data_IF_215615962877
#
_entry.id   IF_215615962877
#
_cell.length_a   1.000
_cell.length_b   1.000
_cell.length_c   1.000
_cell.angle_alpha   90.00
_cell.angle_beta   90.00
_cell.angle_gamma   90.00
#
_symmetry.space_group_name_H-M   'P 1'
#
loop_
_entity.id
_entity.type
_entity.pdbx_description
1 polymer ?
#
# COMPACT_ATOMS: atom_id res chain seq x y z
N UNK A 1 -5.94 4.41 32.32
CA UNK A 1 -7.20 5.59 32.53
C UNK A 1 -6.51 6.70 33.12
N UNK A 2 -7.33 7.61 32.53
CA UNK A 2 -7.22 9.30 33.04
C UNK A 2 -7.83 9.22 34.52
N UNK A 3 -7.23 9.28 35.66
CA UNK A 3 -7.42 9.03 36.71
C UNK A 3 -7.85 10.74 37.80
N UNK A 4 -7.15 11.85 37.34
CA UNK A 4 -7.37 12.98 37.75
C UNK A 4 -8.81 14.02 36.83
N UNK A 5 -9.10 15.39 37.15
CA UNK A 5 -9.93 15.83 36.65
C UNK A 5 -9.11 16.70 35.05
N UNK A 6 -7.86 16.67 35.15
CA UNK A 6 -6.49 17.31 34.31
C UNK A 6 -6.93 16.15 33.43
N UNK A 7 -6.41 15.51 33.50
CA UNK A 7 -6.15 14.40 32.87
C UNK A 7 -7.48 13.97 31.47
N UNK A 8 -8.96 13.93 32.45
CA UNK A 8 -9.87 13.75 32.07
C UNK A 8 -10.36 14.90 31.19
N UNK A 9 -9.90 16.30 31.55
CA UNK A 9 -10.21 17.53 30.45
C UNK A 9 -9.09 17.61 29.14
N UNK A 10 -7.73 17.23 29.45
CA UNK A 10 -6.37 16.65 28.30
C UNK A 10 -7.12 15.67 27.88
N UNK A 11 -7.96 14.66 27.84
CA UNK A 11 -7.92 13.41 26.80
C UNK A 11 -9.21 13.59 26.19
N UNK A 12 -9.86 14.86 27.34
CA UNK A 12 -11.39 15.11 26.23
C UNK A 12 -10.71 16.19 24.66
N UNK A 13 -10.10 17.15 25.04
CA UNK A 13 -9.02 18.08 24.67
C UNK A 13 -8.46 17.50 23.08
N UNK A 14 -7.69 16.31 23.60
CA UNK A 14 -6.97 15.49 22.44
C UNK A 14 -7.89 14.68 21.36
N UNK A 15 -8.90 13.86 21.74
CA UNK A 15 -9.91 13.44 20.62
C UNK A 15 -10.90 14.73 20.33
N UNK A 16 -11.08 15.43 20.72
CA UNK A 16 -11.72 16.82 19.86
C UNK A 16 -10.47 16.90 18.76
N UNK A 17 -9.40 16.84 19.03
CA UNK A 17 -8.19 17.40 17.91
C UNK A 17 -8.13 16.47 16.71
N UNK A 18 -8.18 15.10 17.74
CA UNK A 18 -7.79 13.63 16.25
C UNK A 18 -9.17 13.73 15.52
N UNK A 19 -10.50 14.48 16.06
CA UNK A 19 -11.70 14.37 15.16
C UNK A 19 -11.07 15.09 13.89
N UNK A 20 -11.12 16.70 14.14
CA UNK A 20 -10.68 17.63 13.50
C UNK A 20 -9.38 17.05 12.45
N UNK A 21 -8.19 16.55 12.85
CA UNK A 21 -7.61 16.62 12.16
C UNK A 21 -7.30 15.14 11.02
N UNK A 22 -8.28 14.49 11.22
CA UNK A 22 -8.40 13.32 10.32
C UNK A 22 -8.53 13.58 8.79
N UNK A 23 -8.53 14.42 8.48
CA UNK A 23 -8.80 14.97 6.84
C UNK A 23 -7.07 15.55 6.67
N UNK A 24 -6.43 15.52 7.70
CA UNK A 24 -4.76 15.95 7.56
C UNK A 24 -4.41 14.10 6.81
N UNK A 25 -3.38 14.69 6.17
CA UNK A 25 -2.68 12.94 6.06
C UNK A 25 -1.63 12.92 6.20
N UNK A 26 -1.66 11.90 7.14
CA UNK A 26 -0.22 11.32 8.10
C UNK A 26 -0.75 11.52 9.38
N UNK A 27 -1.79 12.54 9.87
CA UNK A 27 -2.46 12.71 11.35
C UNK A 27 -2.96 11.58 11.87
N UNK A 28 -2.67 11.55 13.47
CA UNK A 28 -3.37 10.30 14.22
C UNK A 28 -4.79 9.83 13.68
N UNK A 29 -5.65 10.97 14.03
CA UNK A 29 -6.99 10.98 13.11
C UNK A 29 -7.08 10.30 11.91
N UNK A 30 -5.91 11.01 10.57
CA UNK A 30 -6.18 10.04 9.22
C UNK A 30 -5.96 8.43 9.40
N UNK A 31 -4.62 8.31 10.43
CA UNK A 31 -4.49 6.87 10.18
C UNK A 31 -5.62 6.19 11.14
N UNK A 32 -6.37 6.58 12.22
CA UNK A 32 -7.25 6.15 12.74
C UNK A 32 -8.29 5.66 11.72
N UNK A 33 -8.71 6.59 11.21
CA UNK A 33 -9.55 6.22 9.91
C UNK A 33 -9.36 5.24 8.74
N UNK A 34 -8.58 5.15 8.18
CA UNK A 34 -7.59 4.16 7.58
C UNK A 34 -7.79 2.93 8.41
N UNK A 35 -7.09 2.69 9.62
CA UNK A 35 -7.10 1.71 10.18
C UNK A 35 -8.84 1.14 10.64
N UNK A 36 -9.71 1.84 10.82
CA UNK A 36 -11.12 1.82 10.77
C UNK A 36 -11.79 0.64 9.51
N UNK A 37 -11.18 1.60 8.42
CA UNK A 37 -11.34 0.88 6.86
C UNK A 37 -11.43 -0.30 6.83
N UNK A 38 -9.64 -0.68 7.15
CA UNK A 38 -9.17 -2.04 7.08
C UNK A 38 -9.76 -2.67 8.18
N UNK A 39 -10.32 -2.55 9.21
CA UNK A 39 -11.14 -3.48 10.13
C UNK A 39 -12.26 -3.56 9.61
N UNK A 40 -12.88 -2.66 8.89
CA UNK A 40 -14.42 -3.32 8.22
C UNK A 40 -13.74 -4.09 7.04
N UNK A 41 -13.50 -4.08 6.38
CA UNK A 41 -12.91 -4.79 5.20
C UNK A 41 -12.48 -6.57 5.97
N UNK A 42 -11.63 -6.42 7.11
CA UNK A 42 -11.66 -7.71 7.54
C UNK A 42 -12.90 -8.50 7.95
N UNK A 43 -13.92 -7.46 8.78
CA UNK A 43 -14.81 -8.08 9.34
C UNK A 43 -15.64 -8.58 7.75
N UNK A 44 -15.57 -7.92 6.67
CA UNK A 44 -16.33 -7.83 5.41
C UNK A 44 -15.88 -9.73 4.83
N UNK A 45 -14.33 -9.87 4.25
CA UNK A 45 -13.88 -10.40 3.36
C UNK A 45 -12.71 -11.06 4.23
N UNK A 46 -13.00 -11.64 5.95
CA UNK A 46 -12.31 -12.45 6.40
C UNK A 46 -10.40 -11.83 6.03
N UNK A 47 -9.41 -12.31 6.76
CA UNK A 47 -8.16 -11.93 6.29
C UNK A 47 -7.13 -12.20 4.93
N UNK A 48 -6.94 -10.88 4.86
CA UNK A 48 -5.92 -10.32 3.65
C UNK A 48 -5.27 -11.61 3.57
N UNK A 49 -5.07 -12.23 1.67
CA UNK A 49 -3.85 -13.24 1.57
C UNK A 49 -2.51 -13.07 1.42
N UNK A 50 -2.48 -11.48 1.12
CA UNK A 50 -1.33 -11.29 1.16
C UNK A 50 -1.42 -9.47 1.62
N UNK A 51 -0.43 -9.21 2.28
CA UNK A 51 0.69 -8.01 2.72
C UNK A 51 1.65 -7.41 1.70
N UNK A 52 1.67 -6.83 0.99
CA UNK A 52 2.39 -6.03 -0.27
C UNK A 52 3.22 -4.95 0.16
N UNK A 53 4.33 -4.61 -0.50
CA UNK A 53 5.28 -3.60 -0.50
C UNK A 53 5.79 -2.87 -1.93
N UNK A 54 4.95 -2.16 -2.90
CA UNK A 54 5.79 -1.88 -3.64
C UNK A 54 6.69 -0.34 -3.76
N UNK A 55 7.92 -0.75 -3.73
CA UNK A 55 8.71 0.21 -3.92
C UNK A 55 9.19 0.35 -5.22
N UNK A 56 9.08 1.75 -5.99
CA UNK A 56 8.94 2.06 -7.72
C UNK A 56 10.19 2.63 -7.78
N UNK A 57 11.79 2.09 -8.17
CA UNK A 57 12.38 3.16 -8.16
C UNK A 57 12.58 4.10 -9.12
N UNK A 58 12.25 4.92 -8.98
CA UNK A 58 12.04 6.57 -10.26
C UNK A 58 13.10 6.95 -10.89
N UNK A 59 14.46 6.66 -10.20
CA UNK A 59 15.88 6.56 -10.51
C UNK A 59 16.29 5.55 -11.89
N UNK A 60 15.86 4.67 -11.85
CA UNK A 60 16.37 3.55 -12.84
C UNK A 60 15.31 3.28 -13.88
N UNK A 61 14.50 4.25 -14.17
CA UNK A 61 13.08 4.24 -15.05
C UNK A 61 13.05 5.18 -16.05
N UNK A 62 12.95 5.04 -17.22
CA UNK A 62 13.51 5.77 -18.32
C UNK A 62 12.14 6.95 -18.21
N UNK A 63 11.08 6.13 -18.29
CA UNK A 63 9.66 6.98 -17.94
C UNK A 63 9.73 8.12 -17.33
N UNK A 64 10.54 8.24 -16.11
CA UNK A 64 10.45 9.06 -15.29
C UNK A 64 11.13 10.58 -16.54
N UNK A 65 12.16 9.89 -16.76
CA UNK A 65 12.92 10.86 -17.77
C UNK A 65 12.05 11.79 -19.13
N UNK A 66 11.12 10.70 -19.66
CA UNK A 66 10.28 10.81 -20.56
C UNK A 66 9.16 12.38 -20.25
N UNK A 67 8.98 11.47 -18.79
CA UNK A 67 7.68 11.85 -18.46
C UNK A 67 8.13 13.99 -17.75
N UNK A 68 9.39 14.34 -17.36
CA UNK A 68 10.09 15.36 -16.93
C UNK A 68 10.70 15.89 -18.58
N UNK A 69 10.49 15.28 -20.23
CA UNK A 69 10.72 16.01 -21.04
C UNK A 69 12.15 15.73 -22.36
N UNK A 70 12.63 14.36 -21.43
CA UNK A 70 14.12 13.99 -21.82
C UNK A 70 13.54 12.56 -23.02
N UNK A 71 14.36 12.24 -24.23
CA UNK A 71 14.17 11.06 -25.10
C UNK A 71 14.79 10.24 -23.91
N UNK A 72 13.95 9.02 -24.08
CA UNK A 72 14.88 7.84 -23.21
C UNK A 72 16.61 7.71 -23.53
N UNK A 73 16.72 7.89 -24.72
CA UNK A 73 18.47 7.98 -25.22
C UNK A 73 19.12 8.97 -24.40
N UNK A 74 18.58 10.30 -24.03
CA UNK A 74 19.55 11.11 -22.67
C UNK A 74 19.16 10.46 -22.04
N UNK A 75 17.92 9.90 -21.16
CA UNK A 75 18.18 9.18 -20.24
C UNK A 75 19.09 8.33 -19.77
N UNK A 76 19.07 7.47 -21.05
CA UNK A 76 20.14 6.32 -20.86
C UNK A 76 21.07 6.70 -20.70
N UNK A 77 21.82 7.90 -21.10
CA UNK A 77 23.01 7.97 -21.48
C UNK A 77 23.69 9.24 -20.12
N UNK A 78 22.68 9.11 -18.91
CA UNK A 78 22.92 9.76 -17.36
C UNK A 78 23.53 9.21 -16.43
N UNK A 79 24.27 9.04 -15.53
CA UNK A 79 25.06 8.19 -14.67
C UNK A 79 23.62 8.80 -13.71
N UNK A 80 23.87 7.28 -12.74
CA UNK A 80 22.63 7.60 -11.30
C UNK A 80 22.82 8.26 -10.55
N UNK A 81 23.50 9.61 -10.38
CA UNK A 81 23.91 10.50 -9.58
C UNK A 81 22.94 12.05 -10.79
N UNK A 82 23.41 11.72 -12.29
CA UNK A 82 22.34 12.69 -12.54
C UNK A 82 20.61 12.19 -12.92
N UNK A 83 20.43 11.04 -12.98
CA UNK A 83 19.40 10.60 -12.70
C UNK A 83 18.59 11.09 -11.90
N UNK A 84 18.96 10.84 -9.99
CA UNK A 84 18.65 11.28 -9.21
C UNK A 84 18.64 12.80 -9.04
N UNK A 85 19.12 13.83 -9.18
CA UNK A 85 19.41 14.89 -9.43
C UNK A 85 18.01 15.30 -10.52
N UNK A 86 18.08 14.96 -11.14
CA UNK A 86 16.89 14.92 -12.32
C UNK A 86 15.58 14.55 -11.60
N UNK A 87 15.48 13.93 -11.19
CA UNK A 87 14.24 13.21 -10.16
C UNK A 87 13.69 14.10 -8.91
N UNK A 88 14.93 14.55 -8.36
CA UNK A 88 14.64 15.83 -6.97
C UNK A 88 14.46 17.13 -8.02
N UNK A 89 14.64 17.41 -8.81
CA UNK A 89 14.72 18.61 -9.93
C UNK A 89 12.69 18.81 -10.40
N UNK A 90 12.51 17.50 -10.62
CA UNK A 90 11.39 16.97 -11.59
C UNK A 90 10.12 16.30 -10.82
N UNK A 91 9.50 16.47 -9.35
CA UNK A 91 8.61 15.94 -8.37
C UNK A 91 8.10 15.23 -8.68
N UNK A 92 7.27 16.19 -10.08
CA UNK A 92 6.25 15.87 -10.65
C UNK A 92 5.88 14.59 -12.20
N UNK A 93 6.89 14.79 -12.31
CA UNK A 93 7.37 13.80 -13.24
C UNK A 93 7.26 12.62 -12.42
N UNK A 94 8.42 12.14 -11.51
CA UNK A 94 8.20 11.33 -10.48
C UNK A 94 6.96 10.95 -9.79
N UNK A 95 6.21 11.88 -9.49
CA UNK A 95 4.80 11.36 -8.80
C UNK A 95 3.90 11.31 -9.89
N UNK A 96 4.04 11.25 -11.15
CA UNK A 96 3.49 10.72 -13.00
C UNK A 96 3.64 9.46 -13.07
N UNK A 97 4.96 9.15 -12.74
CA UNK A 97 5.59 7.74 -12.95
C UNK A 97 5.06 6.89 -12.08
N UNK A 98 4.93 7.31 -10.88
CA UNK A 98 4.36 6.43 -9.89
C UNK A 98 3.10 6.12 -10.22
N UNK A 99 2.09 7.08 -9.93
CA UNK A 99 0.80 6.70 -10.69
C UNK A 99 0.72 5.88 -11.87
N UNK A 100 1.41 6.40 -12.67
CA UNK A 100 1.20 4.90 -14.14
C UNK A 100 1.19 3.67 -13.90
N UNK A 101 2.90 3.77 -13.02
CA UNK A 101 2.89 2.30 -13.03
C UNK A 101 2.07 1.46 -11.89
N UNK A 102 1.53 2.48 -10.85
CA UNK A 102 0.71 1.46 -10.09
C UNK A 102 -0.96 1.57 -10.66
N UNK A 103 -1.54 2.36 -11.29
CA UNK A 103 -2.49 2.08 -11.95
C UNK A 103 -2.34 0.80 -13.31
N UNK A 104 -0.90 0.85 -13.96
CA UNK A 104 -0.88 -0.69 -14.61
C UNK A 104 -0.81 -1.78 -13.32
N UNK A 105 -0.11 -1.67 -12.65
CA UNK A 105 -0.38 -2.65 -11.28
C UNK A 105 -1.68 -3.45 -11.04
N UNK A 106 -2.72 -2.10 -11.09
CA UNK A 106 -3.88 -2.91 -10.41
C UNK A 106 -4.53 -3.22 -11.69
N UNK A 107 -4.52 -2.67 -12.90
CA UNK A 107 -4.90 -3.18 -13.97
C UNK A 107 -4.94 -4.52 -14.94
N UNK A 108 -3.28 -4.80 -14.55
CA UNK A 108 -2.48 -5.99 -14.70
C UNK A 108 -2.19 -7.07 -13.79
N UNK A 109 -1.59 -6.78 -12.81
CA UNK A 109 -1.36 -7.65 -11.90
C UNK A 109 -2.48 -8.12 -11.09
N UNK A 110 -3.50 -7.27 -10.61
CA UNK A 110 -4.34 -7.34 -9.10
C UNK A 110 -5.75 -8.00 -10.61
N UNK A 111 -5.59 -7.03 -11.10
CA UNK A 111 -7.14 -7.18 -12.12
C UNK A 111 -8.44 -7.20 -11.13
N UNK A 112 -8.76 -6.38 -10.41
CA UNK A 112 -9.49 -6.22 -9.56
C UNK A 112 -10.88 -6.21 -10.72
N UNK A 113 -12.40 -6.26 -10.00
CA UNK A 113 -13.57 -6.32 -10.98
C UNK A 113 -13.46 -7.08 -12.44
N UNK A 114 -12.53 -7.97 -13.02
CA UNK A 114 -12.24 -8.65 -14.33
C UNK A 114 -12.82 -9.66 -13.73
N UNK A 115 -13.67 -10.62 -14.65
CA UNK A 115 -14.20 -11.84 -15.05
C UNK A 115 -12.85 -12.74 -14.80
N UNK A 116 -11.24 -12.22 -15.17
CA UNK A 116 -10.67 -13.51 -15.16
C UNK A 116 -9.46 -12.98 -13.89
N UNK A 117 -8.97 -14.32 -13.48
CA UNK A 117 -8.17 -13.67 -12.35
C UNK A 117 -6.68 -12.73 -12.65
N UNK A 118 -6.24 -12.14 -11.91
CA UNK A 118 -4.84 -11.96 -11.92
C UNK A 118 -3.70 -12.77 -11.43
N UNK A 119 -2.28 -12.26 -11.36
CA UNK A 119 -1.30 -12.63 -10.83
C UNK A 119 -1.57 -13.76 -10.01
N UNK A 120 -1.91 -13.42 -8.75
CA UNK A 120 -2.18 -14.01 -7.40
C UNK A 120 -4.03 -14.27 -7.32
N UNK A 121 -4.57 -14.63 -8.46
CA UNK A 121 -5.90 -15.70 -8.49
C UNK A 121 -6.93 -13.90 -8.50
N UNK A 122 -8.23 -14.19 -8.33
CA UNK A 122 -9.16 -13.25 -8.51
C UNK A 122 -9.36 -12.55 -7.06
N UNK A 123 -9.24 -10.99 -7.43
CA UNK A 123 -9.40 -10.29 -6.06
C UNK A 123 -10.69 -9.78 -6.05
N UNK A 124 -10.76 -10.20 -4.42
CA UNK A 124 -12.28 -10.11 -4.04
C UNK A 124 -12.18 -8.69 -3.23
N UNK A 125 -11.06 -8.01 -2.94
CA UNK A 125 -11.08 -7.10 -2.34
C UNK A 125 -9.66 -6.61 -2.12
N UNK A 126 -9.02 -5.42 -2.11
CA UNK A 126 -8.19 -4.62 -1.63
C UNK A 126 -8.03 -3.43 -1.02
N UNK A 127 -6.72 -2.37 -0.38
CA UNK A 127 -6.86 -1.78 0.79
C UNK A 127 -5.78 -1.24 0.39
N UNK A 128 -5.19 -0.04 -0.47
CA UNK A 128 -3.94 0.54 -0.91
C UNK A 128 -3.59 1.78 0.11
N UNK A 129 -2.62 2.10 0.59
CA UNK A 129 -2.08 3.43 1.09
C UNK A 129 -0.46 3.78 0.03
N UNK A 130 -0.79 5.18 -0.18
CA UNK A 130 0.34 5.17 -0.58
C UNK A 130 1.17 6.44 0.49
N UNK A 131 2.49 6.42 0.19
CA UNK A 131 3.38 7.21 1.42
C UNK A 131 4.52 7.59 0.86
N UNK A 132 5.33 8.40 1.30
CA UNK A 132 6.79 8.96 0.57
C UNK A 132 7.24 8.42 1.75
N UNK A 133 8.29 8.00 1.02
CA UNK A 133 9.53 7.45 2.21
C UNK A 133 10.57 8.43 2.21
N UNK A 134 11.35 8.73 3.22
CA UNK A 134 12.23 9.52 3.75
C UNK A 134 12.95 9.96 3.08
N UNK A 135 13.54 9.69 1.82
CA UNK A 135 13.98 10.30 0.43
C UNK A 135 13.12 11.22 -0.47
N UNK A 136 11.79 10.78 0.05
CA UNK A 136 10.84 11.77 -1.19
C UNK A 136 10.11 10.94 -2.06
N UNK A 137 10.66 9.53 -2.57
CA UNK A 137 10.13 9.21 -3.57
C UNK A 137 8.88 8.07 -2.84
N UNK A 138 7.69 8.25 -3.59
CA UNK A 138 6.60 7.31 -3.17
C UNK A 138 6.89 5.39 -3.12
N UNK A 139 5.78 5.12 -2.05
CA UNK A 139 5.64 3.69 -2.29
C UNK A 139 4.19 3.26 -2.04
N UNK A 140 3.64 2.06 -1.48
CA UNK A 140 2.88 1.21 -1.79
C UNK A 140 2.86 0.29 -0.75
N UNK A 141 2.10 0.60 0.07
CA UNK A 141 1.45 -0.53 0.96
C UNK A 141 0.02 -0.57 0.81
N UNK A 142 -0.49 -2.02 0.78
CA UNK A 142 -1.50 -3.24 0.06
C UNK A 142 -1.91 -4.30 0.55
N UNK A 143 -3.29 -4.06 1.40
CA UNK A 143 -3.70 -5.46 1.31
C UNK A 143 -4.98 -5.70 0.21
N UNK A 144 -4.21 -7.30 0.01
CA UNK A 144 -4.96 -7.75 -1.43
C UNK A 144 -6.12 -9.40 -0.75
N UNK A 145 -7.46 -9.54 -0.82
CA UNK A 145 -7.92 -10.27 -0.17
C UNK A 145 -8.22 -11.34 -1.96
N UNK A 146 -7.99 -12.59 -1.65
CA UNK A 146 -8.13 -13.29 -2.80
C UNK A 146 -9.21 -14.42 -2.43
N UNK A 147 -10.11 -14.61 -3.82
CA UNK A 147 -11.35 -15.51 -3.65
C UNK A 147 -10.39 -17.38 -3.09
N UNK A 148 -11.27 -17.71 -2.24
CA UNK A 148 -10.86 -18.87 -1.63
C UNK A 148 -9.58 -18.74 -0.56
N UNK A 149 -9.12 -17.52 -0.37
CA UNK A 149 -8.15 -17.81 0.81
C UNK A 149 -8.88 -18.37 2.03
N UNK A 150 -8.21 -18.91 2.53
CA UNK A 150 -8.79 -19.82 3.98
C UNK A 150 -8.76 -18.61 4.88
N UNK A 151 -9.72 -19.08 6.40
CA UNK A 151 -9.26 -17.71 7.66
C UNK A 151 -8.85 -18.50 7.99
N UNK A 152 -8.32 -17.96 9.41
CA UNK A 152 -6.79 -18.40 9.70
C UNK A 152 -7.72 -19.73 10.82
N UNK A 153 -8.78 -20.14 11.26
CA UNK A 153 -9.50 -21.47 11.61
C UNK A 153 -9.62 -22.35 10.73
N UNK A 154 -9.87 -21.98 9.56
CA UNK A 154 -9.90 -23.22 8.34
C UNK A 154 -8.45 -23.63 8.18
N UNK A 155 -7.60 -22.60 8.33
CA UNK A 155 -6.28 -23.04 7.87
C UNK A 155 -5.36 -23.89 9.11
N UNK A 156 -5.85 -23.53 10.21
CA UNK A 156 -5.64 -24.22 11.21
C UNK A 156 -5.97 -25.80 10.99
N UNK A 157 -7.28 -26.01 11.19
CA UNK A 157 -8.26 -27.04 11.00
C UNK A 157 -7.69 -28.25 9.54
N UNK A 158 -7.27 -27.25 8.74
CA UNK A 158 -6.24 -28.06 7.14
C UNK A 158 -5.39 -28.37 7.85
N UNK A 159 -4.63 -27.74 8.94
CA UNK A 159 -3.03 -28.38 9.02
C UNK A 159 -3.23 -29.10 10.26
N UNK A 160 -4.16 -29.39 10.91
CA UNK A 160 -4.14 -30.41 11.88
C UNK A 160 -4.71 -31.55 11.32
N UNK A 161 -5.71 -31.77 10.35
CA UNK A 161 -5.92 -33.14 9.20
C UNK A 161 -5.12 -33.56 8.10
N UNK A 162 -4.56 -32.57 7.53
CA UNK A 162 -3.44 -33.09 6.78
C UNK A 162 -2.20 -32.61 7.30
N UNK A 163 -1.22 -33.36 7.33
CA UNK A 163 0.08 -33.35 7.95
C UNK A 163 0.88 -32.67 6.71
N UNK A 164 0.96 -33.31 5.43
CA UNK A 164 1.23 -32.92 4.24
C UNK A 164 1.12 -31.24 3.70
N UNK A 165 0.26 -31.09 3.93
CA UNK A 165 -0.71 -29.77 4.24
C UNK A 165 0.19 -28.24 4.66
N UNK A 166 0.13 -28.80 6.28
CA UNK A 166 0.70 -28.25 6.94
C UNK A 166 2.23 -27.54 6.36
N UNK A 167 3.16 -29.07 6.37
CA UNK A 167 4.34 -29.22 5.30
C UNK A 167 5.10 -28.24 4.18
N UNK A 168 3.41 -28.42 3.49
CA UNK A 168 3.48 -27.45 2.66
C UNK A 168 3.68 -25.98 2.89
N UNK A 169 2.88 -25.57 3.43
CA UNK A 169 2.66 -24.24 4.04
C UNK A 169 3.76 -23.66 4.88
N UNK A 170 4.88 -24.32 5.56
CA UNK A 170 6.07 -23.37 6.11
C UNK A 170 7.11 -23.83 5.46
N UNK A 171 7.42 -24.78 4.09
CA UNK A 171 8.52 -24.57 3.03
C UNK A 171 8.69 -23.50 2.27
#
# INVERSE_FOLDING_TARGET
KPSNNYQKKALRLLNKLKLIVKDLKGSTGYKLCQRNEICALIKRFSTPALFLTLNLSDINHPLVGVLGGLLPEQWQQMSLYNCSLFVAKNPAAAAQFFHVVMCTFFKVIVKHGSNSPGLCGHSEAYYSMMEAQGRGTLHCHMLLWLHGNPNPQVLRDQMCEDPAFEVQLFQ
#
